data_IF_368626241765
#
_entry.id   IF_368626241765
#
_cell.length_a   1.000
_cell.length_b   1.000
_cell.length_c   1.000
_cell.angle_alpha   90.00
_cell.angle_beta   90.00
_cell.angle_gamma   90.00
#
_symmetry.space_group_name_H-M   'P 1'
#
loop_
_entity.id
_entity.type
_entity.pdbx_description
1 polymer ?
#
# COMPACT_ATOMS: atom_id res chain seq x y z
N UNK A 1 -5.63 -5.76 -6.00
CA UNK A 1 -5.72 -4.99 -5.55
C UNK A 1 -6.46 -4.63 -4.04
N UNK A 2 -7.87 -5.46 -3.67
CA UNK A 2 -7.95 -5.86 -2.68
C UNK A 2 -7.23 -5.88 -1.20
N UNK A 3 -6.51 -6.90 -1.51
CA UNK A 3 -5.21 -7.21 -0.86
C UNK A 3 -4.41 -6.43 -0.13
N UNK A 4 -4.09 -5.33 -1.46
CA UNK A 4 -3.03 -3.64 -0.90
C UNK A 4 -3.86 -3.21 -0.22
N UNK A 5 -5.13 -2.86 -0.77
CA UNK A 5 -6.18 -2.07 0.68
C UNK A 5 -6.14 -2.11 1.68
N UNK A 6 -6.70 -3.74 2.15
CA UNK A 6 -6.27 -3.95 3.32
C UNK A 6 -4.94 -4.76 4.48
N UNK A 7 -4.27 -4.71 3.24
CA UNK A 7 -2.37 -4.51 4.37
C UNK A 7 -2.54 -3.06 4.94
N UNK A 8 -2.49 -2.11 3.64
CA UNK A 8 -2.58 -0.59 3.83
C UNK A 8 -3.26 0.15 5.10
N UNK A 9 -4.69 -0.50 5.21
CA UNK A 9 -5.60 -0.39 6.65
C UNK A 9 -5.48 -0.66 7.94
N UNK A 10 -4.62 -1.61 7.88
CA UNK A 10 -3.94 -2.78 9.04
C UNK A 10 -2.77 -1.74 9.38
N UNK A 11 -2.53 -1.10 8.44
CA UNK A 11 -1.04 0.03 9.08
C UNK A 11 -1.19 1.26 9.54
N UNK A 12 -3.05 1.86 9.14
CA UNK A 12 -3.78 2.64 9.73
C UNK A 12 -3.82 3.90 8.31
N UNK A 13 -2.99 3.35 7.16
CA UNK A 13 -2.54 4.21 5.62
C UNK A 13 -3.61 4.51 4.93
N UNK A 14 -4.76 3.33 4.96
CA UNK A 14 -5.93 3.62 4.20
C UNK A 14 -6.89 3.01 4.94
N UNK A 15 -7.98 4.04 5.23
CA UNK A 15 -9.18 4.37 5.81
C UNK A 15 -10.49 4.21 5.20
N UNK A 16 -10.27 3.99 3.70
CA UNK A 16 -11.48 3.35 3.17
C UNK A 16 -11.74 1.93 3.12
N UNK A 17 -12.80 1.75 2.25
CA UNK A 17 -12.97 0.49 2.33
C UNK A 17 -12.66 -0.49 1.22
N UNK A 18 -12.29 -1.60 1.05
CA UNK A 18 -11.34 -2.53 0.33
C UNK A 18 -11.99 -3.06 -0.72
N UNK A 19 -12.36 -2.02 -2.15
CA UNK A 19 -13.45 -2.49 -3.34
C UNK A 19 -12.10 -2.70 -4.35
N UNK A 20 -11.08 -3.23 -4.07
CA UNK A 20 -10.37 -3.51 -5.50
C UNK A 20 -9.79 -2.17 -6.27
N UNK A 21 -10.17 -0.91 -6.32
CA UNK A 21 -10.31 0.22 -7.21
C UNK A 21 -8.76 0.82 -6.70
N UNK A 22 -8.10 1.11 -7.92
CA UNK A 22 -6.93 2.09 -7.44
C UNK A 22 -7.01 3.08 -8.01
N UNK A 23 -7.84 4.25 -6.67
CA UNK A 23 -8.12 5.37 -6.49
C UNK A 23 -6.61 6.42 -6.04
N UNK A 24 -7.08 7.72 -6.10
CA UNK A 24 -6.35 8.57 -5.65
C UNK A 24 -5.50 8.28 -4.24
N UNK A 25 -6.97 8.06 -3.56
CA UNK A 25 -6.56 7.64 -1.83
C UNK A 25 -5.58 6.58 -1.62
N UNK A 26 -6.14 6.07 -2.51
CA UNK A 26 -4.85 4.61 -2.32
C UNK A 26 -3.81 4.63 -2.70
N UNK A 27 -3.23 5.83 -3.96
CA UNK A 27 -2.12 6.32 -4.61
C UNK A 27 -1.42 7.18 -3.09
N UNK A 28 -2.15 7.90 -2.32
CA UNK A 28 -1.50 9.01 -1.30
C UNK A 28 -1.27 7.98 -0.79
N UNK A 29 -1.98 6.91 0.17
CA UNK A 29 -1.47 5.74 1.05
C UNK A 29 -0.12 5.10 0.49
N UNK A 30 -0.60 4.57 -0.56
CA UNK A 30 0.69 4.30 -1.07
C UNK A 30 2.19 4.76 -1.30
N UNK A 31 2.14 6.26 -1.50
CA UNK A 31 3.21 6.90 -0.95
C UNK A 31 3.67 7.53 0.43
N UNK A 32 2.07 7.49 1.13
CA UNK A 32 2.76 7.46 2.35
C UNK A 32 3.15 6.45 3.19
N UNK A 33 3.50 5.40 2.66
CA UNK A 33 3.91 3.79 3.09
C UNK A 33 4.96 3.76 2.63
N UNK A 34 5.50 3.95 1.18
CA UNK A 34 6.76 4.15 0.38
C UNK A 34 8.18 5.21 0.95
N UNK A 35 7.52 6.29 0.72
CA UNK A 35 7.96 7.69 1.16
C UNK A 35 9.57 7.13 2.78
N UNK A 36 9.19 6.66 4.01
CA UNK A 36 9.77 6.74 4.33
C UNK A 36 10.56 5.02 4.68
N UNK A 37 9.91 4.06 3.56
CA UNK A 37 10.72 3.03 3.29
C UNK A 37 12.09 2.96 2.18
N UNK A 38 12.01 4.32 1.58
CA UNK A 38 12.91 4.79 0.70
C UNK A 38 12.72 3.93 -0.65
N UNK A 39 11.45 3.91 -0.64
CA UNK A 39 10.33 3.08 -2.41
C UNK A 39 10.31 3.94 -3.13
N UNK A 40 11.64 5.24 -3.55
CA UNK A 40 11.33 6.03 -4.18
C UNK A 40 11.28 5.77 -5.67
N UNK A 41 12.00 4.96 -6.60
CA UNK A 41 11.39 4.44 -7.52
C UNK A 41 10.03 3.52 -8.17
N UNK A 42 9.32 3.46 -7.08
CA UNK A 42 7.75 3.19 -6.98
C UNK A 42 6.60 3.76 -6.50
N UNK A 43 7.11 5.01 -6.00
CA UNK A 43 6.38 6.37 -5.42
C UNK A 43 5.04 6.75 -6.20
N UNK A 44 3.84 5.47 -5.46
CA UNK A 44 2.78 5.71 -6.41
C UNK A 44 2.49 4.43 -6.48
N UNK A 45 2.96 3.50 -7.10
CA UNK A 45 3.04 2.21 -7.92
C UNK A 45 3.00 1.21 -7.06
N UNK A 46 2.21 0.07 -7.43
CA UNK A 46 2.17 -1.21 -6.29
C UNK A 46 2.64 -2.15 -7.39
N UNK A 47 4.58 -1.90 -7.37
CA UNK A 47 5.47 -2.97 -7.79
C UNK A 47 6.17 -4.14 -7.04
N UNK A 48 6.97 -4.73 -7.43
CA UNK A 48 7.59 -5.86 -6.64
C UNK A 48 8.32 -5.22 -5.34
N UNK A 49 8.81 -4.05 -5.62
CA UNK A 49 9.81 -3.87 -4.29
C UNK A 49 8.85 -3.44 -2.94
N UNK A 50 7.78 -2.78 -3.15
CA UNK A 50 6.77 -2.72 -2.74
C UNK A 50 5.72 -3.32 -1.97
N UNK A 51 5.36 -4.40 -2.77
CA UNK A 51 4.88 -5.42 -2.68
C UNK A 51 5.43 -6.37 -1.23
N UNK A 52 7.05 -6.89 -1.62
CA UNK A 52 7.36 -7.65 -0.56
C UNK A 52 7.80 -6.68 0.66
N UNK A 53 7.73 -5.39 0.42
CA UNK A 53 8.10 -4.39 1.68
C UNK A 53 6.92 -4.80 2.43
N UNK A 54 5.59 -4.49 1.72
CA UNK A 54 3.88 -4.55 2.61
C UNK A 54 3.90 -6.43 3.07
N UNK A 55 4.54 -6.99 2.23
CA UNK A 55 3.79 -8.52 2.83
C UNK A 55 5.27 -9.02 3.58
N UNK A 56 6.24 -8.17 3.86
CA UNK A 56 7.20 -8.48 5.29
C UNK A 56 6.65 -7.94 5.99
N UNK A 57 5.96 -6.77 6.21
CA UNK A 57 5.51 -5.87 7.42
C UNK A 57 3.71 -6.06 7.42
N UNK A 58 2.80 -6.77 7.06
CA UNK A 58 1.82 -6.98 7.66
C UNK A 58 1.89 -8.27 7.00
N UNK A 59 0.46 -9.36 8.64
CA UNK A 59 0.33 -10.54 8.04
C UNK A 59 -0.54 -11.06 6.87
N UNK A 60 -0.45 -12.35 6.27
CA UNK A 60 -1.56 -12.16 4.99
C UNK A 60 -3.10 -12.06 5.62
N UNK A 61 -3.47 -10.86 4.90
CA UNK A 61 -4.87 -10.39 5.52
C UNK A 61 -6.01 -11.84 4.96
#
# INVERSE_FOLDING_TARGET
>A
MVELQLRLKEKWLYNDEANGNFNRRLEEALRAFQWPRGLRSELGFYGPETRARLQSETAEP
#
